data_IF_528825797792
#
_entry.id   IF_528825797792
#
_cell.length_a   1.000
_cell.length_b   1.000
_cell.length_c   1.000
_cell.angle_alpha   90.00
_cell.angle_beta   90.00
_cell.angle_gamma   90.00
#
_symmetry.space_group_name_H-M   'P 1'
#
loop_
_entity.id
_entity.type
_entity.pdbx_description
1 polymer ?
#
# COMPACT_ATOMS: atom_id res chain seq x y z
N UNK A 1 2.70 16.72 -5.66
CA UNK A 1 2.23 14.71 -6.13
C UNK A 1 0.74 13.98 -5.74
N UNK A 2 -0.33 14.14 -6.26
CA UNK A 2 -1.83 13.61 -5.43
C UNK A 2 -1.48 11.97 -4.73
N UNK A 3 -2.20 12.06 -4.02
CA UNK A 3 -2.10 10.58 -3.97
C UNK A 3 -3.21 9.49 -4.87
N UNK A 4 -4.07 10.60 -5.65
CA UNK A 4 -5.11 9.76 -6.61
C UNK A 4 -4.65 9.14 -7.68
N UNK A 5 -2.97 9.05 -7.51
CA UNK A 5 -3.04 7.63 -8.36
C UNK A 5 -2.79 6.27 -7.79
N UNK A 6 -2.86 6.48 -6.77
CA UNK A 6 -2.73 5.13 -5.61
C UNK A 6 -4.06 4.49 -5.51
N UNK A 7 -4.17 3.20 -5.69
CA UNK A 7 -5.43 1.78 -5.23
C UNK A 7 -5.07 1.25 -4.51
N UNK A 8 -6.00 1.29 -3.66
CA UNK A 8 -5.77 -0.14 -2.67
C UNK A 8 -6.52 -0.98 -3.07
N UNK A 9 -6.52 -2.29 -2.51
CA UNK A 9 -6.98 -3.64 -2.94
C UNK A 9 -6.83 -4.45 -1.76
N UNK A 10 -7.98 -4.69 -1.56
CA UNK A 10 -7.97 -5.98 -0.55
C UNK A 10 -8.31 -7.09 -1.15
N UNK A 11 -7.52 -8.65 -1.02
CA UNK A 11 -8.10 -9.40 -1.40
C UNK A 11 -7.78 -10.80 -0.31
N UNK A 12 -9.03 -10.71 0.55
CA UNK A 12 -8.85 -12.26 0.76
C UNK A 12 -8.69 -13.23 0.29
N UNK A 13 -7.47 -14.23 1.12
CA UNK A 13 -7.11 -15.40 0.79
C UNK A 13 -7.00 -16.29 1.79
N UNK A 14 -6.38 -17.55 1.38
CA UNK A 14 -6.41 -18.23 2.25
C UNK A 14 -5.27 -18.50 3.50
N UNK A 15 -4.76 -17.66 3.24
CA UNK A 15 -3.23 -17.05 4.07
C UNK A 15 -3.90 -15.72 4.84
N UNK A 16 -4.90 -15.22 4.98
CA UNK A 16 -5.61 -14.08 5.19
C UNK A 16 -5.37 -12.82 4.61
N UNK A 17 -5.95 -11.97 4.66
CA UNK A 17 -5.98 -10.42 4.12
C UNK A 17 -5.10 -9.85 3.62
N UNK A 18 -4.78 -10.03 2.43
CA UNK A 18 -3.89 -9.29 1.44
C UNK A 18 -3.94 -7.92 1.04
N UNK A 19 -3.18 -6.77 0.99
CA UNK A 19 -3.01 -5.31 0.85
C UNK A 19 -2.39 -5.21 -0.34
N UNK A 20 -3.21 -4.89 -1.51
CA UNK A 20 -2.57 -4.37 -2.71
C UNK A 20 -2.24 -2.84 -2.73
N UNK A 21 -1.18 -2.55 -3.31
CA UNK A 21 -1.30 -0.72 -3.59
C UNK A 21 -0.65 -0.72 -4.69
N UNK A 22 -1.64 0.13 -5.77
CA UNK A 22 -1.11 0.10 -7.28
C UNK A 22 -1.29 1.44 -7.73
N UNK A 23 -0.14 1.60 -8.28
CA UNK A 23 0.02 3.18 -8.63
C UNK A 23 -0.69 2.94 -10.11
N UNK A 24 -1.24 3.71 -10.84
CA UNK A 24 -2.04 3.44 -12.19
C UNK A 24 -1.60 4.51 -13.32
N UNK A 25 -0.56 5.36 -12.79
CA UNK A 25 0.06 6.31 -13.64
C UNK A 25 1.39 5.67 -14.25
N UNK A 26 2.25 6.36 -14.78
CA UNK A 26 3.66 6.05 -15.07
C UNK A 26 4.34 6.83 -14.72
N UNK A 27 5.32 6.36 -13.67
CA UNK A 27 5.64 4.38 -13.93
C UNK A 27 4.61 3.81 -12.99
N UNK A 28 4.09 2.79 -13.99
CA UNK A 28 2.92 2.04 -13.46
C UNK A 28 4.09 0.70 -12.17
N UNK A 29 3.34 0.98 -10.78
CA UNK A 29 3.97 -0.40 -10.32
C UNK A 29 2.81 -1.10 -9.24
N UNK A 30 3.21 -2.07 -8.95
CA UNK A 30 1.96 -2.71 -7.60
C UNK A 30 3.10 -2.91 -6.31
N UNK A 31 2.51 -2.77 -5.32
CA UNK A 31 3.22 -3.26 -3.94
C UNK A 31 2.06 -4.08 -3.49
N UNK A 32 2.74 -5.26 -2.41
CA UNK A 32 1.92 -6.43 -1.64
C UNK A 32 2.30 -5.59 -0.06
N UNK A 33 1.76 -4.82 0.29
CA UNK A 33 1.33 -4.69 1.81
C UNK A 33 1.27 -5.14 2.88
N UNK A 34 1.49 -5.46 3.87
CA UNK A 34 0.77 -6.26 4.92
C UNK A 34 0.83 -4.89 6.59
N UNK A 35 -0.13 -5.32 7.58
CA UNK A 35 0.28 -4.50 8.59
C UNK A 35 1.03 -4.29 9.38
N UNK A 36 1.65 -3.75 9.96
CA UNK A 36 3.14 -4.17 10.83
C UNK A 36 2.33 -4.25 12.43
N UNK A 37 2.61 -5.59 12.49
CA UNK A 37 1.69 -6.11 13.65
C UNK A 37 2.69 -6.22 15.00
N UNK A 38 4.03 -5.48 14.53
CA UNK A 38 5.01 -5.46 15.82
C UNK A 38 5.10 -3.80 16.05
N UNK A 39 4.68 -2.89 14.88
CA UNK A 39 5.08 -1.72 15.94
C UNK A 39 3.60 -1.29 16.73
N UNK A 40 3.83 -0.26 17.68
CA UNK A 40 3.23 0.41 18.44
C UNK A 40 1.19 0.60 18.50
N UNK A 41 1.69 0.71 16.73
CA UNK A 41 -0.16 1.20 16.60
C UNK A 41 -0.13 0.01 15.68
N UNK A 42 0.13 -1.32 15.98
CA UNK A 42 -0.35 -2.44 15.30
C UNK A 42 -0.40 -1.93 13.23
N UNK A 43 -0.08 -0.87 13.08
CA UNK A 43 0.00 -0.85 11.74
C UNK A 43 0.80 -0.23 11.05
N UNK A 44 1.86 0.40 11.58
CA UNK A 44 2.76 1.25 11.03
C UNK A 44 2.94 1.32 9.57
N UNK A 45 3.90 1.78 9.01
CA UNK A 45 3.98 2.38 7.57
C UNK A 45 3.36 1.21 6.57
N UNK A 46 3.32 0.04 6.99
CA UNK A 46 3.10 -1.67 6.64
C UNK A 46 4.30 -2.04 6.18
N UNK A 47 4.41 -3.36 6.04
CA UNK A 47 5.48 -4.36 5.58
C UNK A 47 5.62 -4.56 4.31
N UNK A 48 6.51 -4.40 3.57
CA UNK A 48 6.76 -4.56 1.90
C UNK A 48 6.28 -5.94 2.15
N UNK A 49 5.73 -6.86 1.13
CA UNK A 49 6.26 -8.06 1.43
C UNK A 49 6.52 -8.62 -0.17
N UNK A 50 5.78 -7.07 -1.27
CA UNK A 50 6.14 -7.60 -2.77
C UNK A 50 6.50 -6.26 -3.60
N UNK A 51 7.21 -6.43 -4.45
CA UNK A 51 7.28 -5.59 -5.24
C UNK A 51 7.47 -5.66 -6.98
N UNK A 52 6.20 -5.47 -7.55
CA UNK A 52 5.84 -5.76 -8.54
C UNK A 52 6.09 -4.72 -9.92
N UNK A 53 7.61 -4.13 -10.58
CA UNK A 53 7.60 -3.42 -11.54
C UNK A 53 7.82 -4.19 -12.96
N UNK A 54 7.10 -3.44 -14.02
CA UNK A 54 7.07 -3.75 -15.29
C UNK A 54 8.62 -3.64 -15.86
N UNK A 55 9.28 -4.48 -16.76
CA UNK A 55 10.91 -4.79 -17.00
C UNK A 55 10.74 -3.23 -17.77
N UNK A 56 11.56 -2.51 -17.30
CA UNK A 56 12.10 -1.06 -17.86
C UNK A 56 13.42 -1.58 -18.90
N UNK A 57 13.56 -1.03 -20.00
CA UNK A 57 14.25 -1.45 -21.31
C UNK A 57 15.86 -0.60 -20.64
N UNK A 58 15.24 0.53 -20.39
CA UNK A 58 16.06 1.82 -19.80
C UNK A 58 16.89 1.45 -18.20
N UNK A 59 15.95 0.84 -17.56
CA UNK A 59 17.12 0.17 -16.34
C UNK A 59 16.93 1.23 -14.91
N UNK A 60 16.35 2.50 -15.58
CA UNK A 60 15.79 3.16 -14.00
C UNK A 60 15.03 3.18 -13.26
N UNK A 61 14.90 2.30 -12.55
CA UNK A 61 14.15 1.42 -10.94
C UNK A 61 14.16 2.46 -10.20
N UNK A 62 14.86 3.96 -9.74
CA UNK A 62 15.23 4.72 -8.78
C UNK A 62 14.12 5.78 -8.68
N UNK A 63 13.31 5.76 -10.09
CA UNK A 63 12.04 6.25 -10.12
C UNK A 63 10.74 5.71 -8.82
N UNK A 64 10.61 4.50 -9.00
CA UNK A 64 9.60 3.81 -8.22
C UNK A 64 10.23 3.72 -6.81
N UNK A 65 11.75 4.12 -5.90
CA UNK A 65 11.76 4.31 -4.90
C UNK A 65 11.03 5.92 -4.26
N UNK A 66 10.73 6.89 -4.80
CA UNK A 66 10.02 8.40 -4.21
C UNK A 66 8.85 7.88 -4.25
N UNK A 67 8.10 7.04 -5.26
CA UNK A 67 6.75 6.44 -5.53
C UNK A 67 6.25 5.28 -4.26
N UNK A 68 7.54 4.43 -3.73
CA UNK A 68 7.34 3.17 -2.61
C UNK A 68 7.01 4.36 -1.49
N UNK A 69 7.73 5.03 -1.25
CA UNK A 69 7.52 5.66 0.62
C UNK A 69 5.83 6.65 0.66
N UNK A 70 5.58 7.29 -0.46
CA UNK A 70 4.16 7.89 -0.95
C UNK A 70 3.07 6.86 -0.59
N UNK A 71 3.13 5.33 -1.33
CA UNK A 71 2.65 4.15 -1.11
C UNK A 71 2.40 3.75 0.25
N UNK A 72 3.50 3.53 0.97
CA UNK A 72 3.20 3.46 2.16
C UNK A 72 2.42 4.33 2.89
N UNK A 73 2.55 5.47 3.16
CA UNK A 73 1.94 6.49 3.40
C UNK A 73 0.49 6.55 3.05
N UNK A 74 0.71 6.36 1.48
CA UNK A 74 -1.22 6.13 1.23
C UNK A 74 -2.04 4.80 2.14
N UNK A 75 -1.00 3.67 2.42
CA UNK A 75 -1.98 2.30 2.96
C UNK A 75 -1.69 2.55 4.13
N UNK A 76 -1.13 3.45 5.08
CA UNK A 76 -1.20 3.92 6.68
C UNK A 76 -2.46 4.70 6.22
N UNK A 77 -2.48 5.87 5.71
CA UNK A 77 -4.14 6.52 5.69
C UNK A 77 -5.29 5.94 5.59
N UNK A 78 -5.24 5.23 4.58
CA UNK A 78 -6.07 4.17 3.95
C UNK A 78 -6.74 2.90 4.97
N UNK A 79 -5.47 2.57 6.03
CA UNK A 79 -6.14 1.53 6.53
C UNK A 79 -6.51 2.11 8.51
N UNK A 80 -6.03 3.72 8.61
CA UNK A 80 -6.11 4.07 9.73
C UNK A 80 -7.91 4.70 9.36
N UNK A 81 -8.03 5.25 8.44
CA UNK A 81 -10.05 5.46 7.65
C UNK A 81 -10.83 4.28 8.14
N UNK A 82 -10.27 2.92 7.73
CA UNK A 82 -10.96 1.50 7.52
C UNK A 82 -11.36 2.04 9.21
N UNK A 83 -10.17 1.51 10.33
CA UNK A 83 -10.34 1.19 11.34
C UNK A 83 -11.17 2.48 12.16
N UNK A 84 -11.41 3.56 11.96
CA UNK A 84 -12.31 4.99 12.57
C UNK A 84 -13.53 4.36 11.85
N UNK A 85 -14.11 3.69 10.65
CA UNK A 85 -15.57 3.79 10.28
C UNK A 85 -15.86 2.41 10.70
N UNK A 86 -15.54 1.54 11.02
CA UNK A 86 -15.96 0.29 11.91
C UNK A 86 -16.03 0.65 13.61
N UNK A 87 -15.45 1.35 14.36
CA UNK A 87 -15.45 1.91 15.62
C UNK A 87 -17.07 2.82 15.59
N UNK A 88 -17.49 3.99 13.96
CA UNK A 88 -18.49 4.55 14.26
C UNK A 88 -19.57 3.50 14.09
N UNK A 89 -19.69 2.48 13.53
CA UNK A 89 -20.89 1.29 13.56
C UNK A 89 -21.66 0.93 14.74
N UNK A 90 -20.66 0.81 15.75
CA UNK A 90 -21.03 0.24 16.93
C UNK A 90 -20.84 1.23 18.08
N UNK A 91 -20.76 2.38 18.05
CA UNK A 91 -21.38 2.82 18.69
C UNK A 91 -22.91 3.71 19.05
#
# INVERSE_FOLDING_TARGET
>A
MSLNHFLRIEREGKAGVKHYVVHTTDPQFSLELSPDREAPDKMGRGVLKRLSVPNSWTGDYTKYGKLMGKAQEFFAQTLSSDEKTDNRLTS
#
